data_IF_684296989139
#
_entry.id   IF_684296989139
#
_cell.length_a   1.000
_cell.length_b   1.000
_cell.length_c   1.000
_cell.angle_alpha   90.00
_cell.angle_beta   90.00
_cell.angle_gamma   90.00
#
_symmetry.space_group_name_H-M   'P 1'
#
loop_
_entity.id
_entity.type
_entity.pdbx_description
1 polymer ?
#
# COMPACT_ATOMS: atom_id res chain seq x y z
N UNK A 1 -6.77 -19.57 -17.56
CA UNK A 1 -5.95 -21.22 -16.81
C UNK A 1 -4.67 -21.02 -16.78
N UNK A 2 -4.23 -21.41 -15.69
CA UNK A 2 -2.41 -20.82 -15.48
C UNK A 2 -1.24 -21.94 -16.41
N UNK A 3 -1.96 -22.64 -17.40
CA UNK A 3 -1.14 -23.21 -18.45
C UNK A 3 -0.12 -24.68 -17.03
N UNK A 4 -0.53 -25.21 -16.35
CA UNK A 4 0.01 -25.93 -15.07
C UNK A 4 -0.32 -27.47 -16.22
N UNK A 5 0.47 -28.92 -15.52
CA UNK A 5 0.05 -29.74 -15.94
C UNK A 5 -0.80 -30.06 -14.44
N UNK A 6 -2.38 -30.92 -15.01
CA UNK A 6 -2.90 -31.21 -14.45
C UNK A 6 -2.80 -32.30 -12.99
N UNK A 7 -1.98 -33.13 -13.44
CA UNK A 7 -1.36 -34.15 -12.72
C UNK A 7 -0.14 -33.90 -12.05
N UNK A 8 0.47 -32.75 -11.66
CA UNK A 8 1.65 -32.12 -10.93
C UNK A 8 0.78 -32.20 -10.05
N UNK A 9 1.37 -32.13 -8.86
CA UNK A 9 1.00 -31.70 -7.64
C UNK A 9 1.98 -30.76 -6.72
N UNK A 10 3.41 -30.33 -7.58
CA UNK A 10 4.07 -29.53 -7.15
C UNK A 10 4.75 -28.36 -8.41
N UNK A 11 4.89 -27.42 -8.05
CA UNK A 11 4.99 -26.21 -8.76
C UNK A 11 6.11 -25.41 -8.73
N UNK A 12 7.48 -24.71 -9.02
CA UNK A 12 8.11 -23.50 -8.39
C UNK A 12 7.60 -22.51 -8.46
N UNK A 13 7.53 -22.10 -7.37
CA UNK A 13 7.12 -20.19 -7.87
C UNK A 13 8.20 -19.11 -8.15
N UNK A 14 7.75 -18.52 -8.91
CA UNK A 14 9.17 -17.66 -9.39
C UNK A 14 8.73 -16.40 -9.57
N UNK A 15 9.97 -15.33 -9.75
CA UNK A 15 9.16 -13.99 -10.01
C UNK A 15 8.95 -14.14 -10.86
N UNK A 16 8.20 -13.31 -11.68
CA UNK A 16 7.90 -13.14 -13.39
C UNK A 16 6.74 -12.53 -13.64
N UNK A 17 6.37 -11.75 -15.17
CA UNK A 17 4.98 -11.72 -15.73
C UNK A 17 4.58 -12.45 -16.70
N UNK A 18 5.45 -13.33 -16.90
CA UNK A 18 5.07 -14.97 -17.68
C UNK A 18 5.15 -16.14 -17.81
N UNK A 19 3.73 -16.86 -17.40
CA UNK A 19 3.83 -18.36 -16.83
C UNK A 19 5.23 -18.59 -17.72
N UNK A 20 5.75 -19.98 -16.70
CA UNK A 20 6.63 -20.39 -17.23
C UNK A 20 6.22 -21.97 -18.02
N UNK A 21 6.92 -22.71 -18.84
CA UNK A 21 6.20 -24.12 -19.23
C UNK A 21 5.93 -25.11 -17.85
N UNK A 22 4.68 -25.24 -17.98
CA UNK A 22 4.07 -26.44 -17.50
C UNK A 22 4.35 -27.29 -15.82
N UNK A 23 5.55 -26.28 -15.53
CA UNK A 23 5.81 -26.37 -13.50
C UNK A 23 6.23 -25.34 -12.91
N UNK A 24 6.23 -23.68 -13.45
CA UNK A 24 6.34 -22.80 -12.54
C UNK A 24 5.00 -22.12 -12.52
N UNK A 25 4.84 -21.14 -11.24
CA UNK A 25 3.99 -20.24 -11.42
C UNK A 25 4.46 -19.04 -11.16
N UNK A 26 4.97 -17.96 -11.85
CA UNK A 26 5.09 -16.87 -12.23
C UNK A 26 4.21 -16.17 -11.92
N UNK A 27 5.00 -15.30 -10.03
CA UNK A 27 3.90 -14.26 -9.10
C UNK A 27 4.61 -12.78 -9.68
N UNK A 28 4.73 -11.43 -10.18
CA UNK A 28 4.95 -10.48 -10.14
C UNK A 28 4.18 -9.60 -9.02
N UNK A 29 4.52 -9.06 -7.80
CA UNK A 29 4.27 -8.16 -6.54
C UNK A 29 3.96 -6.90 -7.47
N UNK A 30 3.15 -6.70 -6.50
CA UNK A 30 2.75 -5.33 -6.85
C UNK A 30 3.70 -4.14 -6.58
N UNK A 31 3.71 -3.16 -7.52
CA UNK A 31 4.80 -1.84 -7.30
C UNK A 31 4.62 -1.32 -5.85
N UNK A 32 5.65 -0.56 -5.59
CA UNK A 32 4.82 0.60 -4.22
C UNK A 32 3.84 1.55 -4.56
N UNK A 33 4.37 2.13 -5.67
CA UNK A 33 2.81 2.99 -6.43
C UNK A 33 1.53 2.33 -6.55
N UNK A 34 1.91 0.92 -6.96
CA UNK A 34 0.01 0.28 -6.71
C UNK A 34 -0.32 -0.11 -5.92
N UNK A 35 0.32 -0.32 -4.71
CA UNK A 35 0.23 -0.57 -3.21
C UNK A 35 -0.67 0.33 -2.54
N UNK A 36 0.15 1.95 -2.88
CA UNK A 36 -0.68 3.51 -2.04
C UNK A 36 -1.59 3.41 -3.04
N UNK A 37 -1.60 3.20 -4.64
CA UNK A 37 -3.05 3.52 -5.09
C UNK A 37 -4.50 2.78 -4.80
N UNK A 38 -3.74 1.82 -4.47
CA UNK A 38 -4.90 0.81 -3.58
C UNK A 38 -5.18 0.90 -2.30
N UNK A 39 -4.25 2.05 -1.26
CA UNK A 39 -4.94 1.90 -0.50
C UNK A 39 -5.77 3.61 -0.32
N UNK A 40 -5.02 4.22 -0.92
CA UNK A 40 -5.93 5.30 -1.44
C UNK A 40 -7.03 5.25 -1.71
N UNK A 41 -7.86 3.99 -2.64
CA UNK A 41 -9.11 3.90 -2.98
C UNK A 41 -9.93 3.17 -1.25
N UNK A 42 -9.22 3.44 -0.01
CA UNK A 42 -10.13 2.80 0.68
C UNK A 42 -10.24 3.85 1.46
N UNK A 43 -10.13 5.44 1.40
CA UNK A 43 -10.14 6.72 2.08
C UNK A 43 -11.28 7.05 1.39
N UNK A 44 -12.41 7.81 2.31
CA UNK A 44 -13.65 8.17 2.21
C UNK A 44 -13.29 9.98 2.47
N UNK A 45 -13.66 10.08 1.22
CA UNK A 45 -13.28 11.69 0.41
C UNK A 45 -14.55 12.16 0.38
N UNK A 46 -14.85 13.89 0.71
CA UNK A 46 -15.93 14.79 0.87
C UNK A 46 -16.24 14.49 -0.98
N UNK A 47 -17.61 14.22 -0.53
CA UNK A 47 -18.57 14.85 -1.75
C UNK A 47 -18.21 15.69 -2.53
N UNK A 48 -18.14 16.79 -2.48
CA UNK A 48 -17.83 18.00 -3.07
C UNK A 48 -16.41 17.58 -3.76
N UNK A 49 -15.15 17.34 -3.20
CA UNK A 49 -13.96 17.12 -4.09
C UNK A 49 -14.37 15.80 -5.30
N UNK A 50 -15.87 15.07 -4.82
CA UNK A 50 -15.78 14.26 -5.88
C UNK A 50 -16.49 14.73 -7.12
N UNK A 51 -17.26 15.59 -6.91
CA UNK A 51 -18.22 16.40 -7.60
C UNK A 51 -17.42 17.72 -8.68
N UNK A 52 -16.22 18.13 -7.88
CA UNK A 52 -15.31 19.34 -8.37
C UNK A 52 -14.60 18.42 -9.80
N UNK A 53 -14.74 17.06 -9.49
CA UNK A 53 -13.32 16.04 -10.03
C UNK A 53 -11.95 16.32 -9.33
N UNK A 54 -11.82 16.36 -8.41
CA UNK A 54 -10.29 16.47 -7.55
C UNK A 54 -9.96 14.83 -7.26
N UNK A 55 -11.19 13.97 -6.82
CA UNK A 55 -10.53 12.82 -6.50
C UNK A 55 -10.94 12.02 -7.23
N UNK A 56 -10.47 11.09 -8.13
CA UNK A 56 -11.10 9.52 -8.69
C UNK A 56 -11.52 9.16 -7.43
N UNK A 57 -13.03 8.59 -7.75
CA UNK A 57 -14.05 7.78 -6.59
C UNK A 57 -14.10 6.40 -7.37
N UNK A 58 -13.02 5.48 -7.11
CA UNK A 58 -12.80 4.44 -6.71
C UNK A 58 -14.80 3.47 -6.62
N UNK A 59 -15.90 3.71 -7.17
CA UNK A 59 -16.94 3.14 -6.74
C UNK A 59 -16.86 1.70 -6.68
N UNK A 60 -16.84 1.14 -5.56
CA UNK A 60 -17.42 -0.20 -5.00
C UNK A 60 -18.32 -0.72 -4.86
N UNK A 61 -19.16 -1.74 -5.72
CA UNK A 61 -20.53 -2.33 -5.37
C UNK A 61 -20.03 -3.22 -3.81
N UNK A 62 -20.95 -3.21 -3.37
CA UNK A 62 -21.56 -3.76 -2.24
C UNK A 62 -21.14 -5.20 -1.80
N UNK A 63 -20.82 -5.84 -3.03
CA UNK A 63 -20.24 -7.44 -3.62
C UNK A 63 -18.85 -7.14 -2.74
N UNK A 64 -18.18 -6.32 -3.86
CA UNK A 64 -16.68 -5.53 -3.44
C UNK A 64 -16.62 -6.07 -2.73
N UNK A 65 -16.80 -5.30 -1.59
CA UNK A 65 -16.80 -4.14 -0.28
C UNK A 65 -16.40 -5.66 0.18
N UNK A 66 -17.62 -6.73 0.52
CA UNK A 66 -18.04 -7.53 0.86
C UNK A 66 -16.80 -8.84 1.06
N UNK A 67 -16.25 -9.24 -0.53
CA UNK A 67 -15.40 -9.64 -0.53
C UNK A 67 -13.88 -9.58 -1.14
N UNK A 68 -13.40 -7.83 -1.01
CA UNK A 68 -12.23 -7.53 -0.54
C UNK A 68 -12.69 -6.05 0.12
N UNK A 69 -12.80 -6.12 1.57
CA UNK A 69 -12.95 -4.89 2.78
C UNK A 69 -12.08 -3.90 2.79
N UNK A 70 -12.28 -2.57 2.95
CA UNK A 70 -10.91 -1.80 3.18
C UNK A 70 -9.94 -2.35 3.67
N UNK A 71 -8.98 -2.03 3.58
CA UNK A 71 -7.37 -2.92 3.83
C UNK A 71 -7.02 -1.41 5.61
N UNK A 72 -7.14 -0.06 4.63
CA UNK A 72 -7.51 1.45 5.90
C UNK A 72 -9.30 1.63 6.26
N UNK A 73 -8.97 2.09 6.88
CA UNK A 73 -10.56 3.12 7.19
C UNK A 73 -10.00 4.76 7.85
N UNK A 74 -9.92 5.63 6.80
CA UNK A 74 -9.72 7.12 6.90
C UNK A 74 -11.03 7.94 7.00
N UNK A 75 -11.34 8.45 8.14
CA UNK A 75 -12.33 9.24 8.27
C UNK A 75 -12.01 11.21 7.79
N UNK A 76 -12.93 11.50 7.96
CA UNK A 76 -12.64 12.84 7.03
C UNK A 76 -13.59 14.39 7.73
N UNK A 77 -12.89 15.36 8.24
CA UNK A 77 -14.29 16.49 8.73
C UNK A 77 -13.53 17.68 9.25
N UNK A 78 -13.95 18.50 9.64
CA UNK A 78 -13.29 20.07 10.50
C UNK A 78 -12.95 19.97 11.49
N UNK A 79 -12.27 18.78 11.81
CA UNK A 79 -10.76 18.49 13.57
C UNK A 79 -11.16 16.94 13.49
N UNK A 80 -10.18 16.28 13.59
CA UNK A 80 -10.02 14.59 14.39
C UNK A 80 -10.67 14.77 16.09
N UNK A 81 -10.94 13.87 16.00
CA UNK A 81 -10.68 13.21 17.54
C UNK A 81 -9.54 14.05 18.44
N UNK A 82 -9.42 14.10 20.04
CA UNK A 82 -8.56 14.20 20.32
C UNK A 82 -7.91 12.88 20.62
N UNK A 83 -8.29 11.70 20.78
CA UNK A 83 -7.89 10.47 20.34
C UNK A 83 -7.66 10.08 19.57
N UNK A 84 -7.56 10.56 18.52
CA UNK A 84 -7.05 9.72 17.13
C UNK A 84 -5.85 9.50 17.19
N UNK A 85 -5.22 8.30 16.37
CA UNK A 85 -4.33 7.59 16.56
C UNK A 85 -3.14 8.40 15.30
N UNK A 86 -3.54 8.66 14.54
CA UNK A 86 -2.92 9.57 13.11
C UNK A 86 -3.80 10.61 12.54
N UNK A 87 -3.48 11.82 12.64
CA UNK A 87 -4.10 12.75 11.71
C UNK A 87 -3.79 13.65 10.90
N UNK A 88 -3.70 14.01 9.97
CA UNK A 88 -3.21 15.27 8.77
C UNK A 88 -4.54 16.05 8.43
N UNK A 89 -4.03 17.21 8.33
CA UNK A 89 -4.26 18.63 7.34
C UNK A 89 -4.03 18.46 6.30
N UNK A 90 -5.30 18.27 5.12
CA UNK A 90 -4.83 18.00 3.95
C UNK A 90 -5.86 19.25 3.64
N UNK A 91 -5.38 20.36 2.85
CA UNK A 91 -6.08 21.86 2.26
C UNK A 91 -7.14 21.86 3.36
N UNK A 92 -8.06 22.21 3.50
CA UNK A 92 -9.33 22.74 4.11
C UNK A 92 -9.98 21.64 5.25
N UNK A 93 -9.61 20.52 5.58
CA UNK A 93 -9.86 19.47 6.08
C UNK A 93 -9.10 18.12 6.69
N UNK A 94 -9.73 17.64 7.66
CA UNK A 94 -8.77 16.67 8.41
C UNK A 94 -9.33 15.23 7.85
N UNK A 95 -7.70 14.71 8.04
CA UNK A 95 -8.16 13.04 7.90
C UNK A 95 -7.25 12.08 8.86
N UNK A 96 -8.26 11.15 9.12
CA UNK A 96 -7.58 10.42 10.75
C UNK A 96 -7.70 9.34 10.35
N UNK A 97 -7.11 8.56 11.47
CA UNK A 97 -7.35 6.79 11.76
C UNK A 97 -7.83 6.96 13.08
N UNK A 98 -9.29 6.52 13.81
CA UNK A 98 -9.47 6.01 14.96
C UNK A 98 -8.60 5.55 15.72
N UNK A 99 -8.33 5.53 17.15
CA UNK A 99 -7.28 5.13 18.09
C UNK A 99 -8.18 3.72 17.80
N UNK A 100 -9.61 3.49 18.58
CA UNK A 100 -9.94 2.30 18.30
C UNK A 100 -10.30 1.49 17.08
N UNK A 101 -8.88 1.59 15.99
CA UNK A 101 -9.39 0.87 14.54
C UNK A 101 -7.77 -0.15 14.60
N UNK A 102 -7.53 -1.00 15.72
CA UNK A 102 -6.52 -1.33 15.58
C UNK A 102 -6.09 -1.98 14.11
N UNK A 103 -7.43 -2.59 13.22
CA UNK A 103 -7.15 -3.22 11.81
C UNK A 103 -5.84 -1.85 11.11
N UNK A 104 -6.78 -0.75 11.32
CA UNK A 104 -5.98 0.15 10.39
C UNK A 104 -4.90 1.00 10.77
N UNK A 105 -4.58 0.79 11.78
CA UNK A 105 -3.44 0.72 12.71
C UNK A 105 -2.26 -0.20 12.28
N UNK A 106 -2.34 -1.17 12.19
CA UNK A 106 -1.72 -2.15 11.56
C UNK A 106 -1.22 -2.29 10.48
N UNK A 107 -2.30 -2.00 9.20
CA UNK A 107 -2.22 -1.74 7.48
C UNK A 107 -1.29 -0.85 7.40
N UNK A 108 -1.75 1.05 8.28
CA UNK A 108 -0.53 2.22 8.08
C UNK A 108 0.56 1.37 8.63
N UNK A 109 0.99 0.74 9.43
CA UNK A 109 2.21 0.23 10.30
C UNK A 109 2.61 -0.38 9.01
N UNK A 110 2.66 -1.73 8.34
CA UNK A 110 2.84 -2.62 7.28
C UNK A 110 3.05 -1.47 6.18
N UNK A 111 2.56 -0.46 5.90
CA UNK A 111 2.95 0.51 4.42
C UNK A 111 4.24 1.54 4.99
N UNK A 112 4.30 1.96 6.06
CA UNK A 112 5.72 2.44 7.32
C UNK A 112 6.63 1.51 6.49
N UNK A 113 6.80 0.35 7.02
CA UNK A 113 7.66 -0.73 6.74
C UNK A 113 7.89 -0.98 5.40
N UNK A 114 6.92 -0.84 4.36
CA UNK A 114 7.34 -1.37 2.98
C UNK A 114 8.18 -0.06 2.83
N UNK A 115 7.91 1.29 2.94
CA UNK A 115 8.49 2.37 2.51
C UNK A 115 9.94 2.48 2.90
N UNK A 116 10.02 2.27 4.27
CA UNK A 116 11.45 2.21 4.68
C UNK A 116 12.56 1.08 3.93
N UNK A 117 11.58 0.17 3.31
CA UNK A 117 12.24 -0.85 2.57
C UNK A 117 12.77 -0.31 1.01
N UNK A 118 12.39 0.83 0.56
CA UNK A 118 12.32 1.17 -0.65
C UNK A 118 13.00 2.40 -0.69
N UNK A 119 13.38 2.64 0.96
CA UNK A 119 14.44 3.89 1.13
C UNK A 119 15.76 3.36 0.84
N UNK A 120 16.48 3.07 -0.19
CA UNK A 120 17.37 2.39 0.04
C UNK A 120 18.76 2.97 0.79
N UNK A 121 19.60 1.87 0.99
CA UNK A 121 20.52 2.03 2.43
C UNK A 121 21.42 3.12 1.98
N UNK A 122 21.56 3.57 3.04
CA UNK A 122 22.31 5.38 3.13
C UNK A 122 23.42 5.19 1.69
N UNK A 123 24.11 5.43 0.97
CA UNK A 123 24.72 6.06 0.27
C UNK A 123 25.91 5.84 0.80
N UNK A 124 26.84 4.61 1.08
CA UNK A 124 27.97 4.53 2.11
C UNK A 124 28.95 5.84 1.32
N UNK A 125 29.07 6.57 2.20
CA UNK A 125 30.42 7.90 2.11
C UNK A 125 31.11 7.16 1.56
N UNK A 126 31.71 7.49 0.68
CA UNK A 126 32.60 6.83 -0.24
C UNK A 126 34.24 6.22 0.61
N UNK A 127 34.73 5.54 0.72
CA UNK A 127 35.88 4.61 1.26
C UNK A 127 37.12 5.86 1.83
N UNK A 128 37.48 6.55 2.75
CA UNK A 128 37.77 7.58 3.14
C UNK A 128 39.11 7.16 3.25
N UNK A 129 40.39 7.04 2.48
CA UNK A 129 41.78 6.45 2.47
C UNK A 129 42.38 7.47 2.79
N UNK A 130 43.09 7.26 4.10
CA UNK A 130 43.78 7.68 5.09
C UNK A 130 45.36 7.29 4.84
N UNK A 131 45.62 8.36 4.20
CA UNK A 131 47.37 8.43 3.88
C UNK A 131 47.96 8.56 5.14
N UNK A 132 48.61 7.73 5.64
CA UNK A 132 49.65 7.89 7.04
C UNK A 132 50.91 8.97 6.91
N UNK A 133 50.45 10.45 7.81
CA UNK A 133 51.04 11.36 7.47
C UNK A 133 52.71 10.65 8.23
N UNK A 134 53.59 11.05 7.97
CA UNK A 134 55.07 10.70 8.51
C UNK A 134 56.35 12.50 9.34
#
# INVERSE_FOLDING_TARGET
>A
MLGLNGTSHEFSVVYGSYPGQDAKIAVLTRSMLQVMIDFASCIEVPEADIAEGRVYSAQRTAEQIRSFPPLITVHHGAAPPDDADASVRYRNQWFWIDDRDPRSKHHMAFLMIMFSLTEGAPTQNAPVVTVPAR
#
